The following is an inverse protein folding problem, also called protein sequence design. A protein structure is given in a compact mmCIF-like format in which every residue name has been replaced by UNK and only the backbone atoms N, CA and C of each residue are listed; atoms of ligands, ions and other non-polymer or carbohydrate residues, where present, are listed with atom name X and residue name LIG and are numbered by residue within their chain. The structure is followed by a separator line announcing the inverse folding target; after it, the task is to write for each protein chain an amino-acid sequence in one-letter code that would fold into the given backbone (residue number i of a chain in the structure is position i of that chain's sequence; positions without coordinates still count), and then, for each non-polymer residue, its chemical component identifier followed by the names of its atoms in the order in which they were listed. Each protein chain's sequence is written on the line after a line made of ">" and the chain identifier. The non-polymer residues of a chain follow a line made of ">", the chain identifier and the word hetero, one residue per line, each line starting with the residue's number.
data_IF_049663835942
#
_entry.id   IF_049663835942
#
_cell.length_a   1.000
_cell.length_b   1.000
_cell.length_c   1.000
_cell.angle_alpha   90.00
_cell.angle_beta   90.00
_cell.angle_gamma   90.00
#
_symmetry.space_group_name_H-M   'P 1'
#
loop_
_entity.id
_entity.type
_entity.pdbx_description
1 polymer ?
#
# COMPACT_ATOMS: atom_id res chain seq x y z
N UNK A 1 -53.54 -4.40 -27.63
CA UNK A 1 -52.70 -4.58 -26.41
C UNK A 1 -51.21 -5.06 -26.37
N UNK A 2 -50.63 -3.68 -26.26
CA UNK A 2 -49.01 -3.52 -26.45
C UNK A 2 -48.10 -3.93 -25.53
N UNK A 3 -47.09 -4.80 -25.51
CA UNK A 3 -46.12 -5.44 -24.72
C UNK A 3 -45.57 -3.92 -24.67
N UNK A 4 -44.66 -3.64 -23.57
CA UNK A 4 -43.85 -2.67 -23.66
C UNK A 4 -42.52 -3.09 -23.01
N UNK A 5 -41.66 -3.60 -23.77
CA UNK A 5 -40.48 -4.30 -23.40
C UNK A 5 -39.59 -3.03 -22.70
N UNK A 6 -39.62 -3.13 -21.35
CA UNK A 6 -38.78 -2.17 -20.43
C UNK A 6 -37.25 -2.88 -20.78
N UNK A 7 -36.40 -2.39 -21.99
CA UNK A 7 -34.82 -2.46 -22.19
C UNK A 7 -34.60 -1.54 -20.70
N UNK A 8 -33.97 -2.48 -19.74
CA UNK A 8 -33.09 -2.10 -18.69
C UNK A 8 -31.88 -1.75 -19.27
N UNK A 9 -31.27 -0.98 -19.76
CA UNK A 9 -29.67 -0.64 -19.92
C UNK A 9 -28.75 -0.69 -18.47
N UNK A 10 -28.48 -1.27 -18.48
CA UNK A 10 -27.13 -1.93 -17.50
C UNK A 10 -26.28 -0.47 -17.90
N UNK A 11 -26.12 0.74 -17.40
CA UNK A 11 -24.97 1.50 -17.69
C UNK A 11 -24.12 1.21 -16.35
N UNK A 12 -23.19 0.20 -16.68
CA UNK A 12 -21.43 0.23 -16.00
C UNK A 12 -21.01 1.50 -16.56
N UNK A 13 -21.32 2.62 -16.08
CA UNK A 13 -20.65 3.88 -16.34
C UNK A 13 -18.97 3.52 -15.87
N UNK A 14 -18.34 3.37 -17.27
CA UNK A 14 -16.98 3.36 -16.85
C UNK A 14 -16.29 4.77 -16.22
N UNK A 15 -16.00 5.00 -15.02
CA UNK A 15 -15.96 5.97 -14.52
C UNK A 15 -14.64 7.03 -15.42
N UNK A 16 -15.12 8.54 -15.72
CA UNK A 16 -14.05 9.48 -16.36
C UNK A 16 -12.61 9.16 -16.31
N UNK A 17 -12.06 9.10 -17.28
CA UNK A 17 -10.91 8.48 -17.59
C UNK A 17 -9.66 9.87 -17.18
N UNK A 18 -10.81 10.94 -16.99
CA UNK A 18 -10.20 12.57 -16.69
C UNK A 18 -9.57 12.94 -15.05
N UNK A 19 -9.73 12.06 -14.18
CA UNK A 19 -9.15 12.55 -13.06
C UNK A 19 -7.88 11.73 -12.43
N UNK A 20 -7.36 12.00 -11.69
CA UNK A 20 -6.53 11.58 -10.44
C UNK A 20 -7.35 10.35 -9.97
N UNK A 21 -6.86 9.05 -10.23
CA UNK A 21 -7.42 7.73 -8.96
C UNK A 21 -6.34 6.94 -8.79
N UNK A 22 -6.52 6.48 -7.66
CA UNK A 22 -5.16 5.73 -6.72
C UNK A 22 -4.98 4.18 -7.18
N UNK A 23 -3.90 3.72 -7.62
CA UNK A 23 -3.64 2.27 -7.85
C UNK A 23 -2.75 1.79 -6.17
N UNK A 24 -3.26 1.60 -5.79
CA UNK A 24 -3.06 0.53 -4.31
C UNK A 24 -1.94 -0.78 -4.64
N UNK A 25 -0.88 -0.66 -4.21
CA UNK A 25 0.21 -1.83 -3.64
C UNK A 25 0.56 -2.04 -2.96
N UNK A 26 -0.47 -2.91 -2.20
CA UNK A 26 0.04 -3.94 -0.92
C UNK A 26 0.72 -5.21 -1.26
N UNK A 27 0.86 -5.63 -0.36
CA UNK A 27 1.81 -7.04 -0.34
C UNK A 27 2.80 -7.20 1.12
N UNK A 28 3.23 -8.37 1.53
CA UNK A 28 4.21 -8.22 2.55
C UNK A 28 5.42 -7.86 2.17
N UNK A 29 6.66 -7.42 2.92
CA UNK A 29 7.56 -6.51 2.76
C UNK A 29 8.49 -7.72 2.33
N UNK A 30 9.29 -6.96 1.34
CA UNK A 30 9.72 -7.72 0.48
C UNK A 30 9.75 -7.98 -1.03
N UNK A 31 8.17 -8.09 -1.14
CA UNK A 31 7.90 -8.63 -1.91
C UNK A 31 7.83 -7.54 -3.25
N UNK A 32 8.39 -6.18 -3.08
CA UNK A 32 9.05 -5.90 -4.29
C UNK A 32 8.20 -4.30 -4.86
N UNK A 33 6.80 -4.31 -3.90
CA UNK A 33 5.96 -3.17 -4.01
C UNK A 33 6.80 -1.50 -4.47
N UNK A 34 7.72 -1.21 -3.51
CA UNK A 34 8.73 -0.03 -3.42
C UNK A 34 9.32 0.08 -4.97
N UNK A 35 9.83 -0.67 -5.51
CA UNK A 35 10.42 -1.07 -6.60
C UNK A 35 9.82 -0.83 -7.71
N UNK A 36 8.16 -1.48 -7.27
CA UNK A 36 7.79 -1.46 -8.60
C UNK A 36 7.07 -0.16 -9.02
N UNK A 37 6.58 0.54 -7.80
CA UNK A 37 6.08 2.17 -8.01
C UNK A 37 7.34 3.11 -8.19
N UNK A 38 8.60 2.98 -7.71
CA UNK A 38 9.80 3.62 -8.70
C UNK A 38 9.62 3.39 -10.04
N UNK A 39 9.98 2.35 -10.50
CA UNK A 39 9.77 2.15 -12.11
C UNK A 39 8.27 2.63 -12.61
N UNK A 40 7.20 2.21 -12.30
CA UNK A 40 6.18 3.02 -12.95
C UNK A 40 6.37 4.69 -12.87
N UNK A 41 6.85 5.09 -11.65
CA UNK A 41 6.92 6.83 -11.55
C UNK A 41 8.37 6.81 -12.32
N UNK A 42 9.41 6.40 -12.84
CA UNK A 42 10.10 6.55 -13.84
C UNK A 42 9.82 6.72 -15.10
N UNK A 43 8.82 5.75 -15.52
CA UNK A 43 8.24 5.50 -16.43
C UNK A 43 6.80 6.25 -17.53
N UNK A 44 6.30 6.84 -16.67
CA UNK A 44 5.19 7.70 -16.24
C UNK A 44 5.12 8.77 -15.65
N UNK A 45 6.03 8.95 -14.81
CA UNK A 45 5.55 10.61 -13.62
C UNK A 45 5.14 10.40 -12.64
N UNK A 46 4.05 9.22 -12.74
CA UNK A 46 2.92 8.97 -11.71
C UNK A 46 3.66 9.43 -10.26
N UNK A 47 2.89 10.22 -9.41
CA UNK A 47 3.53 10.21 -7.83
C UNK A 47 3.84 8.99 -7.36
N UNK A 48 4.65 9.13 -6.11
CA UNK A 48 4.41 7.68 -4.97
C UNK A 48 4.09 8.44 -3.77
N UNK A 49 2.89 7.64 -2.88
CA UNK A 49 2.16 7.79 -1.97
C UNK A 49 2.59 6.58 -0.65
N UNK A 50 3.47 7.01 0.14
CA UNK A 50 4.18 5.57 1.14
C UNK A 50 2.99 6.04 1.92
N UNK A 51 2.38 4.73 1.96
CA UNK A 51 1.54 4.75 3.05
C UNK A 51 2.22 4.46 5.00
N UNK A 52 3.10 3.60 4.34
CA UNK A 52 3.88 3.44 5.91
C UNK A 52 4.68 4.68 6.07
N UNK A 53 4.60 6.34 5.85
CA UNK A 53 4.93 6.92 6.81
C UNK A 53 3.36 7.88 7.59
N UNK A 54 2.96 6.88 7.76
CA UNK A 54 1.61 7.49 8.17
C UNK A 54 1.46 6.71 9.48
N UNK A 55 2.39 5.71 10.08
CA UNK A 55 2.83 4.74 11.20
C UNK A 55 2.51 6.25 12.33
N UNK A 56 1.46 5.19 13.48
CA UNK A 56 1.88 6.22 14.50
C UNK A 56 2.84 6.59 15.20
N UNK A 57 3.09 7.77 16.29
CA UNK A 57 4.27 7.52 17.08
C UNK A 57 4.53 6.84 18.05
N UNK A 58 5.63 6.06 18.42
CA UNK A 58 5.69 5.15 19.56
C UNK A 58 5.08 5.41 20.91
N UNK A 59 5.10 6.43 21.08
CA UNK A 59 4.45 6.92 22.25
C UNK A 59 3.01 7.35 22.16
N UNK A 60 2.58 7.06 20.91
CA UNK A 60 1.11 7.23 20.82
C UNK A 60 0.34 6.31 21.84
N UNK A 61 -0.87 6.87 22.33
CA UNK A 61 -1.56 5.79 23.33
C UNK A 61 -2.74 5.31 22.37
N UNK A 62 -2.77 5.53 21.12
CA UNK A 62 -3.61 4.26 20.25
C UNK A 62 -2.77 3.89 19.55
N UNK A 63 -1.25 3.55 19.50
CA UNK A 63 -0.95 2.69 19.05
C UNK A 63 -0.91 1.05 20.02
N UNK A 64 -0.89 0.44 19.23
CA UNK A 64 -1.27 -0.94 19.88
C UNK A 64 0.01 -1.49 20.05
N UNK A 65 -0.53 -2.38 21.75
CA UNK A 65 0.67 -2.92 22.20
C UNK A 65 0.69 -4.61 22.24
N UNK A 66 1.97 -4.82 22.19
CA UNK A 66 2.16 -6.61 22.35
C UNK A 66 1.72 -6.92 23.33
N UNK A 67 0.47 -8.20 23.96
CA UNK A 67 0.26 -8.45 24.94
C UNK A 67 0.50 -8.37 26.07
N UNK A 68 1.69 -9.32 25.33
CA UNK A 68 3.04 -9.92 26.79
C UNK A 68 4.26 -9.13 26.83
N UNK A 69 4.66 -8.41 25.56
CA UNK A 69 5.79 -7.46 25.93
C UNK A 69 5.88 -6.26 26.03
N UNK A 70 4.59 -5.56 26.29
CA UNK A 70 4.30 -3.73 26.16
C UNK A 70 4.83 -3.00 25.34
N UNK A 71 5.34 -3.95 24.52
CA UNK A 71 6.23 -2.71 23.12
C UNK A 71 4.90 -2.46 22.00
N UNK A 72 5.37 -1.69 21.40
CA UNK A 72 3.87 -1.29 20.45
C UNK A 72 4.42 -2.76 19.32
N UNK A 73 3.54 -3.12 18.65
CA UNK A 73 2.84 -3.64 17.96
C UNK A 73 3.37 -3.41 16.87
N UNK A 74 4.14 -3.18 16.21
CA UNK A 74 3.71 -2.60 14.54
C UNK A 74 3.83 -3.76 13.19
N UNK A 75 3.53 -4.61 13.64
CA UNK A 75 2.96 -5.68 12.46
C UNK A 75 1.21 -5.63 12.63
N UNK A 76 0.40 -4.99 13.64
CA UNK A 76 -0.56 -4.62 13.79
C UNK A 76 -1.44 -3.63 13.04
N UNK A 77 -2.37 -3.83 12.31
CA UNK A 77 -3.11 -3.02 11.33
C UNK A 77 -3.40 -1.66 11.69
N UNK A 78 -3.42 -1.41 13.71
CA UNK A 78 -3.81 -0.44 14.46
C UNK A 78 -2.74 0.50 14.60
N UNK A 79 -1.12 -0.13 14.28
CA UNK A 79 -0.04 0.77 14.17
C UNK A 79 -0.18 1.91 13.35
N UNK A 80 -0.77 2.10 12.32
CA UNK A 80 -0.96 3.40 11.16
C UNK A 80 -2.09 4.08 11.47
N UNK A 81 -1.76 5.40 11.01
CA UNK A 81 -3.00 6.08 10.92
C UNK A 81 -3.98 6.30 9.66
N UNK A 82 -4.33 4.95 9.15
CA UNK A 82 -5.22 5.05 8.00
C UNK A 82 -6.58 6.17 7.47
N UNK A 83 -6.90 6.92 8.89
CA UNK A 83 -7.51 8.03 8.41
C UNK A 83 -6.97 8.82 7.96
N UNK A 84 -5.73 9.56 8.75
CA UNK A 84 -4.87 10.38 8.15
C UNK A 84 -4.14 10.07 6.98
N UNK A 85 -4.35 8.88 6.51
CA UNK A 85 -3.94 8.58 5.46
C UNK A 85 -4.93 9.20 3.48
N UNK A 86 -6.02 8.54 4.79
CA UNK A 86 -7.40 8.53 3.59
C UNK A 86 -7.45 9.89 3.20
N UNK A 87 -7.26 10.66 4.28
CA UNK A 87 -7.40 12.44 4.14
C UNK A 87 -6.23 12.92 3.26
N UNK A 88 -5.17 12.13 3.08
CA UNK A 88 -4.42 12.73 2.64
C UNK A 88 -4.22 12.46 1.17
N UNK A 89 -4.94 11.46 0.85
CA UNK A 89 -4.89 10.67 -0.89
C UNK A 89 -6.06 11.61 -1.39
N UNK A 90 -6.95 11.73 -0.38
CA UNK A 90 -8.39 12.69 -1.11
C UNK A 90 -7.81 13.66 -1.45
N UNK A 91 -6.96 14.41 -0.56
CA UNK A 91 -6.35 16.36 -0.74
C UNK A 91 -5.55 16.08 -2.03
N UNK A 92 -5.03 14.50 -2.23
CA UNK A 92 -3.87 14.91 -3.22
C UNK A 92 -4.46 14.10 -4.47
N UNK A 93 -5.51 13.56 -4.82
CA UNK A 93 -6.82 13.53 -5.76
C UNK A 93 -7.15 14.99 -6.00
N UNK A 94 -8.48 15.46 -5.19
CA UNK A 94 -9.12 16.57 -5.38
C UNK A 94 -8.16 17.69 -5.67
N UNK A 95 -7.25 18.16 -4.88
CA UNK A 95 -6.43 19.36 -5.64
C UNK A 95 -5.12 19.22 -6.34
N UNK A 96 -4.70 17.80 -6.62
CA UNK A 96 -3.33 17.68 -6.86
C UNK A 96 -1.92 17.75 -6.52
N UNK A 97 -2.22 17.99 -5.36
CA UNK A 97 -1.15 18.19 -3.92
C UNK A 97 -1.65 18.06 -2.37
N UNK A 98 -0.75 17.47 -1.54
CA UNK A 98 -0.87 17.42 -0.22
C UNK A 98 0.36 17.03 0.40
N UNK A 99 0.66 17.15 1.70
CA UNK A 99 1.71 16.97 2.31
C UNK A 99 2.24 15.45 3.27
N UNK A 100 2.99 14.95 2.80
CA UNK A 100 3.18 13.55 3.50
C UNK A 100 4.13 13.94 4.97
N UNK A 101 3.73 13.27 5.41
CA UNK A 101 4.92 13.12 7.02
C UNK A 101 6.15 12.19 6.08
N UNK A 102 7.13 12.33 7.12
CA UNK A 102 8.70 11.63 7.11
C UNK A 102 8.68 11.36 8.21
N UNK A 103 8.45 9.72 7.76
CA UNK A 103 8.37 8.82 9.73
C UNK A 103 10.05 8.13 9.80
N UNK A 104 10.37 8.24 10.46
CA UNK A 104 11.90 7.69 11.28
C UNK A 104 11.15 6.46 12.57
N UNK A 105 11.79 5.62 10.98
CA UNK A 105 11.67 4.33 12.01
C UNK A 105 12.81 4.11 12.79
N UNK A 106 13.84 4.42 12.94
CA UNK A 106 14.68 4.44 14.18
C UNK A 106 14.44 5.51 15.52
N UNK A 107 13.76 6.13 15.65
CA UNK A 107 13.07 7.39 16.58
C UNK A 107 11.98 6.93 16.47
N UNK A 108 11.25 6.20 15.53
CA UNK A 108 9.59 5.78 15.79
C UNK A 108 8.35 7.17 15.92
N UNK A 109 8.94 8.04 15.25
CA UNK A 109 8.43 9.07 15.09
C UNK A 109 8.39 10.06 13.67
N UNK A 110 7.12 10.58 13.53
CA UNK A 110 6.97 11.45 12.38
C UNK A 110 8.14 13.01 12.47
N UNK A 111 9.30 12.99 11.79
CA UNK A 111 10.29 13.91 11.68
C UNK A 111 10.33 15.18 10.91
N UNK A 112 9.13 15.34 10.15
CA UNK A 112 8.58 16.08 8.90
C UNK A 112 7.97 16.06 8.62
N UNK A 113 7.92 16.67 7.45
CA UNK A 113 6.85 16.70 5.82
C UNK A 113 7.59 16.77 4.72
N UNK A 114 7.19 16.26 3.97
CA UNK A 114 7.27 16.67 2.19
C UNK A 114 5.63 17.01 1.25
N UNK A 115 6.11 17.74 0.36
CA UNK A 115 5.41 18.28 -0.69
C UNK A 115 5.24 16.99 -1.81
N UNK A 116 3.80 16.35 -1.78
CA UNK A 116 3.73 15.40 -3.04
C UNK A 116 2.44 16.30 -4.05
N UNK A 117 2.90 15.98 -5.30
CA UNK A 117 1.80 16.54 -6.16
C UNK A 117 1.65 15.79 -7.31
N UNK A 118 0.75 15.64 -8.08
CA UNK A 118 -0.34 14.58 -9.01
C UNK A 118 -0.59 15.84 -10.29
N UNK A 119 -0.49 15.51 -11.57
CA UNK A 119 -1.14 16.39 -12.42
C UNK A 119 -2.87 15.57 -12.74
N UNK A 120 -3.28 15.85 -13.74
CA UNK A 120 -4.49 16.09 -13.49
C UNK A 120 -5.52 14.57 -13.72
N UNK A 121 -4.36 14.17 -14.59
CA UNK A 121 -5.01 12.44 -15.14
C UNK A 121 -3.98 11.67 -14.59
N UNK A 122 -2.92 11.61 -13.62
CA UNK A 122 -2.06 10.81 -12.89
C UNK A 122 -2.52 9.88 -12.13
N UNK A 123 -2.43 8.23 -12.28
CA UNK A 123 -2.42 7.30 -11.23
C UNK A 123 -1.57 7.69 -10.08
N UNK A 124 -1.86 7.64 -8.85
CA UNK A 124 -1.47 8.49 -7.64
C UNK A 124 -0.82 6.18 -6.91
N UNK A 125 -0.16 6.10 -6.75
CA UNK A 125 0.84 5.09 -6.51
C UNK A 125 1.32 4.80 -4.97
N UNK A 126 -0.15 4.68 -4.27
CA UNK A 126 -0.47 4.53 -2.91
C UNK A 126 0.12 2.62 -2.49
N UNK A 127 1.58 2.88 -2.14
CA UNK A 127 2.20 1.54 -1.67
C UNK A 127 2.40 1.42 0.15
N UNK A 128 2.03 0.37 0.21
CA UNK A 128 2.33 -0.35 1.85
C UNK A 128 1.97 -1.43 1.97
N UNK A 129 2.66 -1.75 3.65
CA UNK A 129 2.61 -3.52 4.13
C UNK A 129 0.79 -3.48 4.21
N UNK A 130 0.01 -2.02 4.74
CA UNK A 130 -1.40 -2.65 5.05
C UNK A 130 -1.68 -1.55 4.27
N UNK A 131 -1.49 -1.45 3.12
CA UNK A 131 -2.23 -0.28 1.69
C UNK A 131 -3.67 -1.19 1.54
N UNK A 132 -4.24 -2.49 1.44
CA UNK A 132 -4.91 -3.19 1.39
C UNK A 132 -5.92 -2.68 2.06
N UNK A 133 -5.97 -2.27 3.48
CA UNK A 133 -7.01 -1.90 4.32
C UNK A 133 -7.99 -0.60 3.80
N UNK A 134 -7.44 0.18 2.79
CA UNK A 134 -8.20 1.10 2.48
C UNK A 134 -8.49 1.29 1.60
N UNK A 135 -8.48 -0.14 0.66
CA UNK A 135 -9.18 -0.33 -1.01
C UNK A 135 -10.41 0.31 -0.97
N UNK A 136 -11.59 -0.35 0.33
CA UNK A 136 -13.03 -0.37 0.26
C UNK A 136 -13.51 1.35 0.52
N UNK A 137 -12.41 2.09 1.65
CA UNK A 137 -12.98 3.51 1.43
C UNK A 137 -12.17 4.32 0.23
N UNK A 138 -11.16 4.08 -0.55
CA UNK A 138 -11.17 4.36 -1.73
C UNK A 138 -12.33 4.18 -3.10
N UNK A 139 -12.71 2.82 -3.12
CA UNK A 139 -13.86 2.37 -3.63
C UNK A 139 -14.97 3.29 -3.69
N UNK A 140 -15.34 3.19 -2.60
CA UNK A 140 -16.52 3.59 -1.90
C UNK A 140 -16.87 5.19 -2.51
N UNK A 141 -15.35 6.11 -2.17
CA UNK A 141 -15.23 7.49 -2.35
C UNK A 141 -15.25 7.50 -4.03
N UNK A 142 -14.62 6.55 -4.80
CA UNK A 142 -14.77 6.33 -6.43
C UNK A 142 -13.20 7.24 -6.63
N UNK A 143 -12.16 6.74 -5.75
CA UNK A 143 -11.13 7.13 -5.64
C UNK A 143 -10.17 5.87 -6.42
N UNK A 144 -10.92 5.15 -6.39
CA UNK A 144 -9.76 3.51 -6.61
C UNK A 144 -9.64 3.43 -8.12
N UNK A 145 -8.45 3.17 -8.60
CA UNK A 145 -8.42 2.68 -9.97
C UNK A 145 -7.85 1.31 -10.13
N UNK A 146 -7.34 0.80 -9.40
CA UNK A 146 -7.08 -0.58 -9.07
C UNK A 146 -6.55 -1.33 -7.93
N UNK A 147 -6.48 -1.78 -7.34
CA UNK A 147 -5.71 -2.69 -5.59
C UNK A 147 -4.91 -3.93 -6.36
N UNK A 148 -3.68 -4.03 -5.66
CA UNK A 148 -2.85 -5.20 -6.40
C UNK A 148 -2.00 -5.62 -5.24
N UNK A 149 -1.84 -6.92 -4.71
CA UNK A 149 -1.13 -7.97 -3.72
C UNK A 149 -0.61 -8.11 -4.76
N UNK A 150 0.81 -7.53 -4.42
CA UNK A 150 2.46 -7.81 -5.23
C UNK A 150 2.38 -8.87 -4.19
N UNK A 151 3.14 -9.72 -4.45
CA UNK A 151 3.70 -11.01 -3.96
C UNK A 151 4.70 -11.85 -5.30
N UNK A 152 5.59 -12.80 -4.64
CA UNK A 152 6.59 -13.65 -5.08
C UNK A 152 6.45 -14.51 -4.40
N UNK A 153 7.25 -16.27 -4.43
CA UNK A 153 7.72 -17.42 -3.91
C UNK A 153 7.95 -16.84 -2.55
N UNK A 154 7.70 -17.38 -1.55
CA UNK A 154 8.27 -16.87 -0.27
C UNK A 154 9.53 -16.76 0.12
N UNK A 155 10.28 -17.74 -0.65
CA UNK A 155 11.56 -18.18 -0.44
C UNK A 155 12.37 -16.87 -1.15
N UNK A 156 11.82 -16.19 -2.28
CA UNK A 156 12.06 -15.40 -3.33
C UNK A 156 11.80 -14.00 -2.38
N UNK A 157 10.69 -13.86 -1.65
CA UNK A 157 10.79 -12.46 -0.47
C UNK A 157 11.59 -13.14 0.90
N UNK A 158 12.08 -13.92 1.20
CA UNK A 158 12.98 -14.25 2.11
C UNK A 158 14.19 -13.84 2.14
N UNK A 159 14.83 -14.36 0.54
CA UNK A 159 16.53 -13.95 0.13
C UNK A 159 16.59 -12.34 -0.10
N UNK A 160 15.44 -11.75 -0.80
CA UNK A 160 15.51 -10.56 -0.86
C UNK A 160 15.62 -9.14 0.37
N UNK A 161 14.86 -9.87 1.51
CA UNK A 161 14.88 -9.31 3.06
C UNK A 161 15.89 -9.46 3.39
N UNK A 162 16.16 -10.50 3.40
CA UNK A 162 17.78 -11.48 4.06
C UNK A 162 19.24 -10.01 3.75
N UNK A 163 19.07 -10.15 2.72
CA UNK A 163 20.21 -9.36 1.70
C UNK A 163 19.98 -7.96 2.18
N UNK A 164 18.83 -7.50 1.66
CA UNK A 164 18.07 -6.06 2.61
C UNK A 164 18.99 -5.60 4.09
N UNK A 165 18.30 -6.61 4.91
CA UNK A 165 18.40 -6.30 6.01
C UNK A 165 20.00 -6.69 6.52
N UNK A 166 20.65 -7.07 5.70
CA UNK A 166 22.12 -7.69 6.70
C UNK A 166 23.06 -6.81 5.43
N UNK A 167 22.61 -5.27 4.32
CA UNK A 167 23.16 -4.59 3.70
C UNK A 167 23.06 -3.40 5.12
N UNK A 168 21.77 -3.35 5.50
CA UNK A 168 21.44 -2.14 6.70
C UNK A 168 22.02 -1.94 8.24
N UNK A 169 22.81 -3.36 8.22
CA UNK A 169 23.35 -3.69 9.46
C UNK A 169 22.68 -3.49 10.59
N UNK A 170 21.20 -4.02 10.65
CA UNK A 170 19.98 -3.23 11.42
C UNK A 170 20.25 -4.70 12.52
N UNK A 171 20.71 -5.87 12.25
CA UNK A 171 20.69 -7.17 13.31
C UNK A 171 21.45 -7.91 13.43
N UNK A 172 21.87 -8.97 14.17
CA UNK A 172 23.27 -10.02 14.03
C UNK A 172 22.68 -10.77 13.08
N UNK A 173 23.08 -11.32 12.03
CA UNK A 173 22.41 -12.71 11.17
C UNK A 173 21.74 -13.38 11.06
N UNK A 174 22.21 -14.20 12.90
CA UNK A 174 20.92 -15.12 13.18
C UNK A 174 20.08 -15.00 14.01
N UNK A 175 19.63 -13.44 14.27
CA UNK A 175 18.41 -13.28 14.18
C UNK A 175 17.55 -12.81 12.83
N UNK A 176 18.48 -12.37 12.07
CA UNK A 176 17.83 -11.91 10.62
C UNK A 176 16.83 -13.26 10.15
N UNK A 177 18.09 -14.20 10.17
CA UNK A 177 17.30 -15.74 9.65
C UNK A 177 16.33 -16.13 10.33
N UNK A 178 16.12 -16.15 11.69
CA UNK A 178 15.20 -16.91 12.50
C UNK A 178 13.79 -15.62 12.22
N UNK A 179 13.96 -14.00 12.20
CA UNK A 179 12.70 -13.52 11.96
C UNK A 179 12.39 -13.92 10.30
N UNK A 180 13.59 -13.97 9.41
CA UNK A 180 13.14 -14.24 8.44
C UNK A 180 12.32 -15.51 7.74
N UNK A 181 12.38 -16.41 8.70
CA UNK A 181 11.70 -17.50 8.62
C UNK A 181 10.42 -17.56 8.56
N UNK A 182 10.00 -16.97 10.30
CA UNK A 182 9.01 -16.86 10.43
C UNK A 182 8.35 -16.28 9.70
N UNK A 183 8.42 -15.01 9.11
CA UNK A 183 7.87 -13.71 8.02
C UNK A 183 7.82 -14.72 7.01
N UNK A 184 8.49 -15.67 6.13
CA UNK A 184 7.72 -16.42 5.11
C UNK A 184 6.99 -17.69 5.52
N UNK A 185 6.53 -17.99 6.51
CA UNK A 185 5.76 -18.83 6.53
C UNK A 185 4.28 -18.02 6.85
N UNK A 186 4.52 -16.64 7.09
CA UNK A 186 3.14 -16.24 7.80
C UNK A 186 2.76 -14.81 6.26
N UNK A 187 3.43 -15.64 5.51
CA UNK A 187 3.29 -14.56 4.13
C UNK A 187 2.37 -14.93 3.08
N UNK A 188 1.92 -16.30 3.20
CA UNK A 188 0.54 -16.98 2.49
C UNK A 188 -0.37 -16.42 3.39
N UNK A 189 -1.09 -16.41 4.71
CA UNK A 189 -1.85 -15.12 5.52
C UNK A 189 -2.10 -14.30 4.84
N UNK A 190 -0.95 -13.01 4.90
CA UNK A 190 -0.72 -12.22 4.85
C UNK A 190 -1.21 -11.46 3.00
N UNK A 191 -1.15 -12.29 2.48
CA UNK A 191 -1.41 -12.29 0.47
C UNK A 191 -3.08 -12.71 0.98
N UNK A 192 -3.31 -14.02 1.55
CA UNK A 192 -4.82 -14.40 1.76
C UNK A 192 -6.17 -13.09 2.55
N UNK A 193 -5.29 -12.79 3.55
CA UNK A 193 -5.91 -11.15 4.42
C UNK A 193 -6.31 -10.15 3.08
N UNK A 194 -5.27 -9.63 2.67
CA UNK A 194 -5.02 -8.35 1.79
C UNK A 194 -5.70 -8.93 0.52
N UNK A 195 -6.15 -9.95 -0.24
CA UNK A 195 -6.77 -10.20 -0.91
C UNK A 195 -8.59 -10.16 -0.85
N UNK A 196 -8.49 -10.44 0.25
CA UNK A 196 -9.77 -10.75 1.09
C UNK A 196 -10.40 -9.07 1.04
N UNK A 197 -9.62 -8.60 1.47
CA UNK A 197 -9.80 -6.46 1.04
C UNK A 197 -10.04 -6.04 0.19
N UNK A 198 -10.15 -7.29 -1.03
CA UNK A 198 -10.30 -6.46 -2.53
C UNK A 198 -8.82 -6.15 -3.46
N UNK A 199 -8.04 -6.38 -2.63
CA UNK A 199 -6.67 -6.66 -3.63
C UNK A 199 -6.35 -7.82 -4.43
N UNK A 200 -5.87 -7.40 -6.01
CA UNK A 200 -6.05 -8.53 -7.07
C UNK A 200 -4.45 -9.27 -6.42
N UNK A 201 -4.25 -10.49 -6.28
CA UNK A 201 -3.32 -10.99 -6.00
C UNK A 201 -1.86 -10.86 -7.10
N UNK A 202 -1.03 -11.04 -7.37
CA UNK A 202 -0.25 -10.31 -8.65
C UNK A 202 1.69 -10.42 -8.84
N UNK A 203 2.13 -10.56 -9.27
CA UNK A 203 3.67 -10.43 -9.45
C UNK A 203 3.61 -9.26 -10.04
N UNK A 204 4.63 -8.34 -9.72
CA UNK A 204 5.31 -7.09 -10.08
C UNK A 204 4.93 -6.69 -11.56
N UNK A 205 5.82 -7.79 -11.83
CA UNK A 205 5.84 -7.81 -13.63
C UNK A 205 4.58 -7.79 -14.30
N UNK A 206 3.80 -8.85 -13.56
CA UNK A 206 2.15 -8.40 -14.18
C UNK A 206 1.09 -7.54 -14.47
N UNK A 207 1.52 -6.85 -12.75
CA UNK A 207 1.01 -5.51 -12.42
C UNK A 207 1.59 -4.39 -13.11
N UNK A 208 2.77 -4.37 -13.81
CA UNK A 208 3.47 -3.25 -14.20
C UNK A 208 3.10 -3.50 -16.16
N UNK A 209 3.06 -4.36 -16.69
CA UNK A 209 2.25 -4.75 -17.88
C UNK A 209 0.92 -4.00 -18.08
N UNK A 210 -0.27 -4.66 -16.93
CA UNK A 210 -1.25 -3.94 -16.97
C UNK A 210 -1.31 -2.72 -16.91
N UNK A 211 -0.76 -1.74 -16.11
CA UNK A 211 -1.06 -0.47 -15.94
C UNK A 211 -0.32 0.72 -17.04
N UNK A 212 0.63 -0.32 -17.60
CA UNK A 212 1.61 0.84 -18.55
C UNK A 212 0.93 0.35 -19.92
N UNK A 213 -0.09 -0.84 -20.88
CA UNK A 213 -0.49 -1.06 -21.27
C UNK A 213 0.08 -1.69 -22.19
#
# INVERSE_FOLDING_TARGET
>A
MGEQDTDAQDTTTDPPRDRRRVVVLAGPSGAGKSRLAERLHARRGWPVFRLDDFYRDGDDPAAPRHPTLGIVDWDHPDSWDADRAVAALRELVDTGRTLLPVYDISTSRATGSHEVTAGPTDLVLAEGIFAAEVVARLENEGMLHSAWCVHHRPSVTFVRRLLRDLGERRKPPTVLVRRGWRLMREEPGIVQRQTALGAVGSRAAAVERTLLG
#
